data_IF_610251717611
#
_entry.id   IF_610251717611
#
_cell.length_a   1.000
_cell.length_b   1.000
_cell.length_c   1.000
_cell.angle_alpha   90.00
_cell.angle_beta   90.00
_cell.angle_gamma   90.00
#
_symmetry.space_group_name_H-M   'P 1'
#
loop_
_entity.id
_entity.type
_entity.pdbx_description
1 polymer ?
#
# COMPACT_ATOMS: atom_id res chain seq x y z
N UNK A 1 -21.94 5.75 -11.09
CA UNK A 1 -19.95 6.00 -11.16
C UNK A 1 -19.76 4.65 -11.22
N UNK A 2 -18.91 4.41 -11.81
CA UNK A 2 -18.01 3.12 -11.64
C UNK A 2 -16.93 3.10 -10.50
N UNK A 3 -17.07 1.76 -9.88
CA UNK A 3 -16.06 1.55 -8.96
C UNK A 3 -14.99 0.61 -9.82
N UNK A 4 -13.67 1.07 -9.48
CA UNK A 4 -12.78 0.99 -9.77
C UNK A 4 -11.40 -0.49 -9.03
N UNK A 5 -10.57 -1.14 -9.44
CA UNK A 5 -9.77 -2.30 -8.66
C UNK A 5 -8.25 -1.68 -8.73
N UNK A 6 -7.95 -0.35 -9.85
CA UNK A 6 -6.72 0.56 -9.46
C UNK A 6 -6.99 1.64 -10.20
N UNK A 7 -5.63 2.41 -9.73
CA UNK A 7 -5.91 4.07 -10.06
C UNK A 7 -4.46 4.62 -10.06
N UNK A 8 -4.17 5.87 -10.75
CA UNK A 8 -2.72 6.10 -10.59
C UNK A 8 -2.93 6.94 -8.84
N UNK A 9 -2.07 7.09 -8.40
CA UNK A 9 -1.61 7.54 -7.05
C UNK A 9 -0.56 7.82 -6.86
N UNK A 10 -0.17 8.85 -5.77
CA UNK A 10 1.13 9.49 -4.84
C UNK A 10 1.31 9.15 -3.72
N UNK A 11 2.65 7.88 -3.00
CA UNK A 11 2.25 8.17 -1.93
C UNK A 11 3.24 9.40 -0.73
N UNK A 12 3.32 10.10 -0.29
CA UNK A 12 3.57 11.29 0.11
C UNK A 12 4.12 11.39 1.67
N UNK A 13 5.32 11.62 2.08
CA UNK A 13 5.25 11.89 3.42
C UNK A 13 6.55 11.75 3.79
N UNK A 14 6.84 12.50 5.11
CA UNK A 14 8.41 12.29 5.97
C UNK A 14 9.24 10.96 6.35
N UNK A 15 10.13 10.75 6.07
CA UNK A 15 11.16 9.75 6.25
C UNK A 15 11.39 9.41 7.95
N UNK A 16 11.08 10.61 8.35
CA UNK A 16 11.46 10.80 10.28
C UNK A 16 9.65 9.81 10.91
N UNK A 17 9.07 10.14 10.19
CA UNK A 17 7.71 9.59 10.72
C UNK A 17 7.41 7.96 10.07
N UNK A 18 7.91 7.56 9.45
CA UNK A 18 8.06 6.24 9.19
C UNK A 18 6.35 5.66 8.20
N UNK A 19 6.00 6.62 7.94
CA UNK A 19 4.63 6.85 6.69
C UNK A 19 4.89 7.39 6.15
N UNK A 20 4.36 6.78 4.94
CA UNK A 20 3.31 7.54 3.56
C UNK A 20 2.26 7.42 3.43
N UNK A 21 1.59 8.58 3.08
CA UNK A 21 0.22 8.51 2.65
C UNK A 21 -0.21 8.82 1.26
N UNK A 22 -1.21 7.87 0.74
CA UNK A 22 -1.47 7.71 -0.22
C UNK A 22 -2.58 9.03 -1.20
N UNK A 23 -2.44 10.04 -1.72
CA UNK A 23 -3.16 10.82 -2.32
C UNK A 23 -3.38 10.74 -3.71
N UNK A 24 -4.32 11.56 -4.15
CA UNK A 24 -4.99 11.31 -5.64
C UNK A 24 -3.78 11.91 -6.50
N UNK A 25 -2.82 11.67 -7.56
CA UNK A 25 -2.36 11.85 -8.61
C UNK A 25 -2.33 13.79 -9.20
N UNK A 26 -3.55 14.60 -9.23
CA UNK A 26 -4.05 15.76 -8.76
C UNK A 26 -4.39 16.31 -7.52
N UNK A 27 -3.60 15.93 -6.77
CA UNK A 27 -4.05 16.63 -5.52
C UNK A 27 -2.95 17.09 -5.21
N UNK A 28 -2.53 18.31 -4.88
CA UNK A 28 -1.41 19.19 -4.57
C UNK A 28 -1.13 20.00 -3.60
N UNK A 29 -2.24 19.98 -2.91
CA UNK A 29 -2.02 20.79 -1.27
C UNK A 29 -1.21 20.11 -0.33
N UNK A 30 -0.61 19.19 -0.36
CA UNK A 30 0.09 18.74 0.67
C UNK A 30 1.87 19.01 0.39
N UNK A 31 2.24 19.73 -0.25
CA UNK A 31 3.40 20.46 -0.33
C UNK A 31 4.23 21.27 0.73
N UNK A 32 3.01 22.26 1.10
CA UNK A 32 3.34 22.93 2.39
C UNK A 32 3.52 22.45 3.62
N UNK A 33 3.02 21.76 3.79
CA UNK A 33 3.03 20.88 5.16
C UNK A 33 3.86 20.22 5.65
N UNK A 34 4.72 19.19 4.68
CA UNK A 34 5.79 18.44 5.06
C UNK A 34 7.02 18.88 4.48
N UNK A 35 7.82 19.73 5.34
CA UNK A 35 9.09 20.05 4.15
C UNK A 35 10.28 19.02 3.67
N UNK A 36 10.95 18.52 4.25
CA UNK A 36 11.55 16.95 3.30
C UNK A 36 10.88 16.30 3.18
N UNK A 37 9.33 16.29 2.46
CA UNK A 37 8.65 15.21 1.95
C UNK A 37 9.27 14.43 0.85
N UNK A 38 9.38 13.04 1.02
CA UNK A 38 9.53 11.99 -0.02
C UNK A 38 7.89 12.09 -1.27
N UNK A 39 8.16 12.01 -2.59
CA UNK A 39 6.72 11.65 -3.05
C UNK A 39 6.78 10.28 -3.95
N UNK A 40 6.76 9.70 -3.86
CA UNK A 40 6.25 8.37 -4.83
C UNK A 40 5.02 8.10 -5.57
N UNK A 41 6.04 8.18 -7.22
CA UNK A 41 4.53 8.20 -8.34
C UNK A 41 3.97 6.61 -8.60
N UNK A 42 2.84 6.51 -8.70
CA UNK A 42 2.83 4.63 -9.43
C UNK A 42 1.45 4.76 -9.24
N UNK A 43 1.06 3.40 -9.22
CA UNK A 43 -0.29 2.56 -9.28
C UNK A 43 -0.71 1.43 -7.97
N UNK A 44 -2.14 2.17 -7.53
CA UNK A 44 -2.57 1.30 -6.32
C UNK A 44 -3.54 0.37 -7.02
N UNK A 45 -2.91 -0.80 -6.27
CA UNK A 45 -4.63 -1.73 -6.92
C UNK A 45 -4.89 -2.24 -5.84
N UNK A 46 -6.48 -2.41 -6.11
CA UNK A 46 -7.19 -2.60 -4.85
C UNK A 46 -6.58 -4.25 -4.19
N UNK A 47 -6.53 -4.58 -2.66
CA UNK A 47 -6.32 -5.93 -2.07
C UNK A 47 -7.95 -7.03 -2.25
N UNK A 48 -9.30 -6.50 -2.24
CA UNK A 48 -10.43 -6.98 -2.52
C UNK A 48 -11.12 -6.35 -2.75
N UNK A 49 -11.97 -5.09 -2.40
CA UNK A 49 -12.46 -4.43 -2.53
C UNK A 49 -12.32 -3.56 -3.48
N UNK A 50 -13.44 -2.99 -4.65
CA UNK A 50 -13.29 -2.02 -5.51
C UNK A 50 -13.56 -0.64 -4.72
N UNK A 51 -13.14 0.18 -5.29
CA UNK A 51 -13.25 1.92 -4.61
C UNK A 51 -12.96 2.80 -5.30
N UNK A 52 -14.05 4.00 -4.93
CA UNK A 52 -14.30 5.41 -5.55
C UNK A 52 -12.91 5.77 -6.14
N UNK A 53 -12.87 6.18 -7.16
CA UNK A 53 -11.91 6.70 -7.63
C UNK A 53 -11.13 7.78 -7.31
N UNK A 54 -11.63 8.46 -6.34
CA UNK A 54 -11.31 9.83 -5.56
C UNK A 54 -10.92 9.41 -4.09
N UNK A 55 -11.11 7.89 -3.37
CA UNK A 55 -11.00 7.51 -2.64
C UNK A 55 -9.14 7.69 -2.24
N UNK A 56 -9.04 8.19 -0.87
CA UNK A 56 -7.82 8.09 -0.22
C UNK A 56 -7.69 7.44 0.93
N UNK A 57 -8.44 6.70 1.21
CA UNK A 57 -8.65 5.62 2.21
C UNK A 57 -8.31 4.04 1.85
N UNK A 58 -7.78 3.63 0.37
CA UNK A 58 -7.51 2.17 0.41
C UNK A 58 -6.88 1.42 0.99
N UNK A 59 -7.31 0.43 0.96
CA UNK A 59 -6.33 -1.12 1.10
C UNK A 59 -5.71 -1.69 -0.09
N UNK A 60 -4.60 -2.03 -0.53
CA UNK A 60 -4.01 -2.33 -1.75
C UNK A 60 -2.56 -2.55 -1.55
N UNK A 61 -2.11 -2.55 -2.87
CA UNK A 61 -0.78 -2.50 -3.09
C UNK A 61 -0.39 -1.60 -4.04
N UNK A 62 0.74 -0.94 -3.74
CA UNK A 62 1.45 0.06 -4.36
C UNK A 62 2.30 -0.24 -5.14
N UNK A 63 2.60 0.09 -6.49
CA UNK A 63 3.88 -0.28 -6.94
C UNK A 63 4.37 1.36 -7.56
N UNK A 64 5.61 1.33 -7.07
CA UNK A 64 6.29 2.67 -7.54
C UNK A 64 6.55 2.81 -8.90
N UNK A 65 6.37 3.87 -9.91
CA UNK A 65 7.10 3.95 -11.42
C UNK A 65 8.24 3.71 -11.37
N UNK A 66 9.08 4.19 -10.49
CA UNK A 66 10.53 4.31 -11.08
C UNK A 66 11.26 3.47 -10.66
N UNK A 67 11.02 2.82 -9.37
CA UNK A 67 11.85 1.54 -8.77
C UNK A 67 11.15 0.32 -9.53
N UNK A 68 9.56 0.09 -9.87
CA UNK A 68 8.76 -0.74 -9.79
C UNK A 68 8.93 -2.03 -8.97
N UNK A 69 8.92 -1.68 -7.36
CA UNK A 69 9.08 -1.73 -6.37
C UNK A 69 7.88 -2.13 -5.59
N UNK A 70 7.51 -3.01 -4.69
CA UNK A 70 6.06 -2.98 -4.11
C UNK A 70 5.81 -2.36 -2.90
N UNK A 71 5.06 -1.73 -2.24
CA UNK A 71 4.32 -1.73 -0.50
C UNK A 71 3.46 -2.06 -0.56
N UNK A 72 2.88 -2.40 1.04
CA UNK A 72 1.70 -2.72 0.84
C UNK A 72 0.97 -1.03 1.55
N UNK A 73 -0.38 -0.32 1.41
CA UNK A 73 -1.09 0.32 1.50
C UNK A 73 -2.24 -0.13 2.51
N UNK A 74 -2.36 0.23 3.64
CA UNK A 74 -3.24 0.26 4.43
C UNK A 74 -4.45 0.82 5.33
N UNK A 75 -5.58 1.13 4.90
CA UNK A 75 -6.64 2.41 4.83
C UNK A 75 -5.73 3.78 4.43
N UNK A 76 -5.09 3.84 3.22
CA UNK A 76 -4.14 4.47 2.62
C UNK A 76 -2.64 5.29 3.19
N UNK A 77 -2.67 4.20 4.04
CA UNK A 77 -1.13 4.36 5.00
C UNK A 77 -0.23 3.72 4.74
N UNK A 78 0.86 3.85 4.10
CA UNK A 78 1.98 2.89 3.85
C UNK A 78 3.04 3.41 4.95
N UNK A 79 3.11 2.11 5.81
CA UNK A 79 4.12 2.51 6.99
C UNK A 79 5.34 1.57 6.84
N UNK A 80 6.67 1.78 7.28
CA UNK A 80 8.11 1.59 6.46
C UNK A 80 8.77 2.01 8.30
N UNK A 81 10.08 1.28 8.18
CA UNK A 81 11.33 1.48 8.88
C UNK A 81 11.76 3.18 8.41
N UNK A 82 11.87 3.64 9.45
CA UNK A 82 12.62 4.98 8.89
C UNK A 82 14.07 5.36 9.18
N UNK A 83 14.88 3.97 9.98
CA UNK A 83 16.19 4.06 9.94
C UNK A 83 16.54 3.00 8.33
N UNK A 84 15.64 1.72 7.95
CA UNK A 84 15.90 0.92 6.86
C UNK A 84 14.27 1.16 6.00
N UNK A 85 13.96 2.21 4.95
CA UNK A 85 13.35 2.36 4.56
C UNK A 85 12.70 0.77 3.21
N UNK A 86 14.05 1.02 2.64
CA UNK A 86 14.22 0.05 1.56
C UNK A 86 13.37 -1.55 1.81
N UNK A 87 13.49 -1.66 3.39
CA UNK A 87 13.18 -3.46 3.52
C UNK A 87 11.72 -3.05 4.04
N UNK A 88 11.02 -2.30 3.97
CA UNK A 88 9.60 -1.70 3.75
C UNK A 88 9.07 -2.28 2.16
N UNK A 89 9.37 -2.14 1.21
CA UNK A 89 9.61 -2.10 -0.62
C UNK A 89 10.04 -3.73 -0.99
N UNK A 90 9.28 -3.98 -1.48
CA UNK A 90 9.49 -5.50 -2.33
C UNK A 90 9.77 -5.70 -3.71
N UNK A 91 10.48 -6.37 -4.25
CA UNK A 91 10.77 -6.48 -5.73
C UNK A 91 9.41 -7.67 -6.70
N UNK A 92 8.54 -7.62 -5.53
CA UNK A 92 7.38 -8.92 -6.35
C UNK A 92 7.00 -8.77 -4.94
N UNK A 93 5.10 -8.42 -5.48
CA UNK A 93 3.96 -8.45 -5.22
C UNK A 93 3.81 -9.37 -4.08
N UNK A 94 4.33 -10.64 -4.53
CA UNK A 94 3.66 -11.92 -3.45
C UNK A 94 4.35 -12.05 -2.43
N UNK A 95 5.39 -10.71 -2.25
CA UNK A 95 6.32 -10.86 -1.02
C UNK A 95 5.25 -10.39 -0.15
N UNK A 96 4.37 -9.45 -0.11
CA UNK A 96 3.69 -8.80 0.60
C UNK A 96 2.17 -9.42 0.74
N UNK A 97 1.69 -10.81 0.20
CA UNK A 97 0.35 -11.53 0.21
C UNK A 97 0.97 -12.89 1.23
N UNK A 98 0.36 -12.89 2.61
CA UNK A 98 -0.06 -13.93 3.35
C UNK A 98 -1.20 -15.25 3.25
N UNK A 99 -1.00 -15.92 2.59
CA UNK A 99 -2.18 -16.82 2.24
C UNK A 99 -1.72 -18.02 3.71
N UNK A 100 -2.42 -17.96 4.03
CA UNK A 100 -3.02 -18.87 4.68
C UNK A 100 -4.13 -20.30 5.00
N UNK A 101 -3.30 -21.39 4.69
CA UNK A 101 -4.30 -22.59 4.55
C UNK A 101 -4.76 -23.34 6.11
N UNK A 102 -6.33 -23.07 5.72
CA UNK A 102 -6.73 -23.95 7.22
C UNK A 102 -6.89 -25.14 6.72
N UNK A 103 -6.25 -25.62 7.28
CA UNK A 103 -6.49 -27.36 7.34
C UNK A 103 -7.16 -27.89 8.18
N UNK A 104 -7.87 -28.87 7.94
CA UNK A 104 -9.50 -29.65 9.32
C UNK A 104 -8.48 -29.92 10.02
N UNK A 105 -9.35 -30.08 11.33
CA UNK A 105 -9.05 -31.00 12.82
C UNK A 105 -9.00 -32.06 12.34
N UNK A 106 -8.07 -32.97 13.04
CA UNK A 106 -7.82 -33.93 13.06
C UNK A 106 -8.32 -34.93 14.20
N UNK A 107 -9.84 -35.04 13.78
CA UNK A 107 -10.32 -36.12 14.87
C UNK A 107 -10.09 -37.90 15.16
N UNK A 108 -9.11 -37.61 16.12
CA UNK A 108 -8.72 -39.52 16.43
C UNK A 108 -10.01 -40.09 17.12
N UNK A 109 -10.86 -40.62 16.64
CA UNK A 109 -11.61 -42.03 17.22
C UNK A 109 -10.72 -42.90 17.65
N UNK A 110 -11.33 -42.88 19.16
CA UNK A 110 -10.71 -44.13 19.81
C UNK A 110 -11.89 -45.40 19.70
N UNK A 111 -11.62 -46.85 18.86
CA UNK A 111 -12.53 -47.65 18.91
C UNK A 111 -12.61 -48.39 20.54
#
# INVERSE_FOLDING_TARGET
MQYILEKRAKLVGRVDKGQLWLLNVHDDWIHDQYGESYIYHGQIYASRNPFHPLSTSITGYFQDDDSKKWIKVKAGVAAFDPKNMDDSWVEKVENLMKIRFKTGVYKYIKK
#
